data_IF_726794184727
#
_entry.id   IF_726794184727
#
_cell.length_a   1.000
_cell.length_b   1.000
_cell.length_c   1.000
_cell.angle_alpha   90.00
_cell.angle_beta   90.00
_cell.angle_gamma   90.00
#
_symmetry.space_group_name_H-M   'P 1'
#
loop_
_entity.id
_entity.type
_entity.pdbx_description
1 polymer ?
#
# COMPACT_ATOMS: atom_id res chain seq x y z
N UNK A 1 -8.00 -19.34 5.09
CA UNK A 1 -7.54 -18.67 4.21
C UNK A 1 -8.61 -17.10 4.48
N UNK A 2 -9.11 -17.25 4.77
CA UNK A 2 -10.66 -15.67 4.80
C UNK A 2 -10.00 -14.62 5.94
N UNK A 3 -10.09 -15.51 7.06
CA UNK A 3 -9.42 -14.66 8.45
C UNK A 3 -8.00 -14.20 8.34
N UNK A 4 -6.89 -14.69 7.67
CA UNK A 4 -5.67 -13.93 7.35
C UNK A 4 -5.92 -13.33 6.68
N UNK A 5 -6.85 -12.92 5.23
CA UNK A 5 -6.72 -12.04 4.43
C UNK A 5 -7.30 -10.72 5.20
N UNK A 6 -8.70 -10.92 6.22
CA UNK A 6 -9.17 -9.62 6.99
C UNK A 6 -7.99 -9.20 8.36
N UNK A 7 -7.32 -9.82 8.71
CA UNK A 7 -6.24 -9.83 9.43
C UNK A 7 -5.15 -8.62 8.75
N UNK A 8 -4.79 -8.74 7.63
CA UNK A 8 -4.11 -8.60 6.50
C UNK A 8 -3.96 -6.65 6.34
N UNK A 9 -5.51 -7.07 6.28
CA UNK A 9 -6.67 -5.64 5.84
C UNK A 9 -6.84 -4.78 6.94
N UNK A 10 -6.69 -5.44 8.44
CA UNK A 10 -7.19 -4.35 9.29
C UNK A 10 -5.70 -3.74 10.01
N UNK A 11 -4.34 -5.00 9.67
CA UNK A 11 -2.79 -4.46 9.87
C UNK A 11 -2.78 -3.02 8.89
N UNK A 12 -3.37 -3.54 7.55
CA UNK A 12 -3.06 -2.15 6.13
C UNK A 12 -3.47 -0.65 6.67
N UNK A 13 -4.90 -1.53 7.20
CA UNK A 13 -5.74 0.01 7.46
C UNK A 13 -4.91 0.46 9.17
N UNK A 14 -4.55 0.26 9.87
CA UNK A 14 -3.30 0.55 10.84
C UNK A 14 -2.32 0.88 10.49
N UNK A 15 -1.63 0.55 9.83
CA UNK A 15 -0.91 1.06 9.03
C UNK A 15 -1.12 2.40 8.23
N UNK A 16 -1.95 2.75 7.64
CA UNK A 16 -2.74 3.52 7.19
C UNK A 16 -3.07 4.75 8.03
N UNK A 17 -3.76 4.10 9.43
CA UNK A 17 -3.71 5.32 10.29
C UNK A 17 -2.80 5.99 10.73
N UNK A 18 -1.52 5.22 11.18
CA UNK A 18 -0.74 5.44 11.10
C UNK A 18 0.16 6.63 10.63
N UNK A 19 0.04 5.91 9.77
CA UNK A 19 1.12 7.05 8.49
C UNK A 19 0.72 7.88 8.44
N UNK A 20 -1.22 8.16 8.43
CA UNK A 20 -1.78 9.60 7.75
C UNK A 20 -1.47 10.07 9.32
N UNK A 21 -1.38 10.11 10.70
CA UNK A 21 -0.87 10.47 11.73
C UNK A 21 0.33 11.04 11.91
N UNK A 22 1.31 10.08 11.43
CA UNK A 22 2.62 11.07 10.87
C UNK A 22 2.74 11.79 10.02
N UNK A 23 2.15 11.85 8.84
CA UNK A 23 2.41 12.94 7.84
C UNK A 23 1.37 14.08 8.24
N UNK A 24 0.92 13.80 8.83
CA UNK A 24 -0.52 15.39 9.48
C UNK A 24 0.38 15.73 10.69
N UNK A 25 1.52 14.89 11.62
CA UNK A 25 2.10 15.87 12.88
C UNK A 25 3.08 17.29 12.09
N UNK A 26 2.42 17.30 11.45
CA UNK A 26 2.63 19.05 11.34
C UNK A 26 2.12 19.87 12.17
N UNK A 27 2.60 20.84 13.25
CA UNK A 27 2.16 21.62 14.72
C UNK A 27 0.54 22.29 14.83
N UNK A 28 0.16 21.98 15.69
CA UNK A 28 -1.70 22.40 16.12
C UNK A 28 -1.42 23.93 14.95
N UNK A 29 -0.75 24.57 14.49
CA UNK A 29 -1.43 26.25 13.50
C UNK A 29 -0.62 26.30 12.52
N UNK A 30 -0.43 25.18 11.89
CA UNK A 30 -0.23 25.45 10.46
C UNK A 30 -1.32 25.21 9.64
N UNK A 31 -2.10 26.55 8.71
CA UNK A 31 -2.81 26.35 7.51
C UNK A 31 -2.53 25.18 6.59
N UNK A 32 -3.63 24.84 6.93
CA UNK A 32 -4.33 23.80 6.17
C UNK A 32 -3.74 24.12 4.48
N UNK A 33 -2.94 22.86 4.22
CA UNK A 33 -2.06 23.07 2.78
C UNK A 33 -2.74 21.90 1.83
N UNK A 34 -3.03 22.32 0.70
CA UNK A 34 -4.51 21.99 -0.01
C UNK A 34 -3.65 20.99 -0.90
N UNK A 35 -2.37 20.92 -1.13
CA UNK A 35 -1.33 20.53 -2.06
C UNK A 35 -1.20 18.98 -1.39
N UNK A 36 -0.63 19.15 -0.09
CA UNK A 36 -0.01 18.00 0.68
C UNK A 36 -0.93 17.21 0.99
N UNK A 37 -2.25 17.43 1.33
CA UNK A 37 -2.92 16.76 1.30
C UNK A 37 -4.20 15.80 -0.10
N UNK A 38 -3.65 16.71 -1.20
CA UNK A 38 -3.82 16.26 -2.30
C UNK A 38 -2.98 14.84 -2.88
N UNK A 39 -1.48 14.99 -2.59
CA UNK A 39 -0.40 14.36 -2.67
C UNK A 39 -0.62 13.19 -2.27
N UNK A 40 -0.97 13.31 -0.17
CA UNK A 40 -1.34 12.23 0.71
C UNK A 40 -2.41 11.10 -0.23
N UNK A 41 -3.41 12.14 -0.45
CA UNK A 41 -4.47 11.20 -1.27
C UNK A 41 -4.65 10.22 -2.03
N UNK A 42 -3.79 11.08 -3.39
CA UNK A 42 -3.34 10.51 -4.46
C UNK A 42 -2.24 9.19 -3.92
N UNK A 43 -1.72 9.00 -3.87
CA UNK A 43 -0.33 8.35 -3.61
C UNK A 43 -1.29 7.09 -2.93
N UNK A 44 -2.11 7.85 -1.90
CA UNK A 44 -2.61 6.67 -1.16
C UNK A 44 -3.68 5.64 -1.83
N UNK A 45 -4.30 6.30 -3.21
CA UNK A 45 -5.49 5.28 -3.65
C UNK A 45 -4.77 4.65 -4.76
N UNK A 46 -3.77 5.50 -5.41
CA UNK A 46 -2.53 4.79 -6.19
C UNK A 46 -1.95 3.43 -5.79
N UNK A 47 -1.57 3.53 -5.11
CA UNK A 47 -1.04 2.92 -3.77
C UNK A 47 -2.25 1.56 -3.56
N UNK A 48 -3.31 1.53 -3.42
CA UNK A 48 -4.43 0.51 -2.94
C UNK A 48 -4.54 0.34 -4.47
N UNK A 49 -4.91 0.66 -5.39
CA UNK A 49 -5.40 0.34 -7.01
C UNK A 49 -4.27 -0.92 -7.28
N UNK A 50 -2.92 -0.53 -7.35
CA UNK A 50 -2.07 -1.33 -7.41
C UNK A 50 -2.42 -2.39 -6.55
N UNK A 51 -2.01 -2.66 -4.87
CA UNK A 51 -2.01 -3.57 -4.71
C UNK A 51 -3.18 -4.65 -4.40
N UNK A 52 -4.69 -4.01 -5.06
CA UNK A 52 -5.56 -4.47 -5.69
C UNK A 52 -5.72 -5.77 -6.68
N UNK A 53 -4.52 -4.65 -7.73
CA UNK A 53 -4.39 -5.49 -8.91
C UNK A 53 -3.71 -6.87 -8.91
N UNK A 54 -2.98 -6.52 -7.45
CA UNK A 54 -1.31 -7.54 -7.87
C UNK A 54 -2.42 -9.01 -6.90
N UNK A 55 -3.05 -8.44 -6.04
CA UNK A 55 -3.86 -9.31 -4.96
C UNK A 55 -4.75 -10.02 -6.48
N UNK A 56 -5.08 -9.69 -6.99
CA UNK A 56 -6.54 -10.03 -8.36
C UNK A 56 -5.38 -10.88 -9.23
N UNK A 57 -4.23 -10.47 -9.21
CA UNK A 57 -3.36 -11.05 -10.58
C UNK A 57 -3.26 -12.65 -9.62
N UNK A 58 -2.46 -12.48 -8.56
CA UNK A 58 -2.03 -13.74 -7.59
C UNK A 58 -3.55 -14.58 -7.43
N UNK A 59 -4.63 -14.36 -7.04
CA UNK A 59 -5.95 -14.87 -7.46
C UNK A 59 -5.90 -15.92 -8.64
N UNK A 60 -5.90 -14.83 -9.62
CA UNK A 60 -5.53 -15.18 -10.98
C UNK A 60 -4.93 -16.55 -11.32
N UNK A 61 -3.63 -16.70 -11.12
CA UNK A 61 -2.79 -17.28 -11.22
C UNK A 61 -3.01 -18.04 -10.58
N UNK A 62 -3.74 -18.59 -9.40
CA UNK A 62 -3.58 -19.76 -8.81
C UNK A 62 -4.75 -20.66 -9.39
N UNK A 63 -6.07 -19.54 -10.02
CA UNK A 63 -7.39 -20.43 -9.98
C UNK A 63 -7.05 -21.02 -11.63
N UNK A 64 -5.98 -20.26 -12.20
CA UNK A 64 -5.33 -21.21 -13.86
C UNK A 64 -4.96 -21.87 -13.48
N UNK A 65 -4.20 -22.77 -12.42
CA UNK A 65 -3.43 -23.55 -12.26
C UNK A 65 -1.82 -23.86 -12.02
N UNK A 66 -1.16 -22.37 -12.05
CA UNK A 66 0.13 -22.24 -11.76
C UNK A 66 0.35 -22.21 -10.52
N UNK A 67 0.42 -23.40 -10.03
CA UNK A 67 0.91 -24.56 -8.95
C UNK A 67 2.30 -24.20 -8.50
N UNK A 68 2.94 -24.20 -9.49
CA UNK A 68 4.41 -24.46 -10.18
C UNK A 68 5.80 -22.67 -9.45
N UNK A 69 5.22 -22.06 -9.21
CA UNK A 69 5.46 -20.54 -9.11
C UNK A 69 5.83 -20.49 -7.09
N UNK A 70 6.70 -21.44 -6.97
CA UNK A 70 6.65 -21.53 -5.35
C UNK A 70 7.97 -20.75 -5.54
N UNK A 71 7.39 -19.02 -5.09
CA UNK A 71 8.45 -18.40 -4.57
C UNK A 71 8.06 -18.21 -2.97
N UNK A 72 9.67 -19.31 -2.89
CA UNK A 72 9.64 -19.62 -1.31
C UNK A 72 9.68 -18.65 -0.29
N UNK A 73 9.82 -17.73 -0.32
CA UNK A 73 10.15 -16.46 0.75
C UNK A 73 9.07 -15.68 0.58
N UNK A 74 7.87 -15.19 -0.36
CA UNK A 74 6.41 -15.39 -0.39
C UNK A 74 5.97 -15.92 0.08
N UNK A 75 5.89 -17.62 -0.05
CA UNK A 75 5.40 -18.64 0.56
C UNK A 75 5.34 -18.64 1.97
N UNK A 76 6.65 -18.46 2.87
CA UNK A 76 6.64 -18.56 4.16
C UNK A 76 6.39 -17.45 4.82
N UNK A 77 6.96 -16.29 4.39
CA UNK A 77 6.46 -15.19 4.84
C UNK A 77 5.70 -14.00 4.42
N UNK A 78 4.22 -14.92 4.17
CA UNK A 78 3.09 -13.80 3.13
C UNK A 78 2.63 -12.18 4.06
N UNK A 79 2.45 -12.16 4.83
CA UNK A 79 2.35 -11.15 5.84
C UNK A 79 3.66 -10.56 5.38
N UNK A 80 4.66 -10.46 5.83
CA UNK A 80 6.24 -9.77 5.52
C UNK A 80 6.14 -9.04 4.07
N UNK A 81 6.76 -10.07 2.76
CA UNK A 81 6.23 -9.71 1.96
C UNK A 81 5.29 -8.91 1.07
N UNK A 82 4.33 -9.06 1.76
CA UNK A 82 2.74 -8.04 1.26
C UNK A 82 2.79 -6.58 2.09
N UNK A 83 3.71 -6.72 3.14
CA UNK A 83 4.41 -5.48 4.04
C UNK A 83 5.09 -4.59 3.08
N UNK A 84 6.11 -5.27 2.68
CA UNK A 84 7.72 -4.93 1.89
C UNK A 84 7.50 -3.95 0.32
N UNK A 85 5.99 -5.16 0.16
CA UNK A 85 5.71 -4.94 -1.16
C UNK A 85 4.57 -3.64 -1.05
N UNK A 86 4.04 -2.83 0.07
CA UNK A 86 2.69 -2.20 0.32
C UNK A 86 3.86 -0.98 0.37
N UNK A 87 5.08 -1.08 1.33
CA UNK A 87 5.94 -0.08 1.52
C UNK A 87 6.32 0.32 0.18
N UNK A 88 7.29 -0.34 -0.77
CA UNK A 88 7.97 0.02 -1.62
C UNK A 88 6.66 0.84 -2.61
N UNK A 89 5.24 0.43 -2.93
CA UNK A 89 4.70 1.06 -3.78
C UNK A 89 4.43 2.65 -3.03
N UNK A 90 4.27 2.12 -2.04
CA UNK A 90 3.73 3.46 -1.16
C UNK A 90 5.58 4.74 -1.84
N UNK A 91 6.22 4.37 -1.62
CA UNK A 91 7.23 5.01 -1.46
C UNK A 91 7.51 5.69 -3.36
N UNK A 92 7.30 4.30 -4.10
CA UNK A 92 7.23 4.80 -5.11
C UNK A 92 6.40 6.31 -5.88
N UNK A 93 4.92 5.53 -5.47
CA UNK A 93 3.84 6.26 -5.83
C UNK A 93 4.01 8.36 -5.07
N UNK A 94 4.34 8.12 -3.87
CA UNK A 94 4.83 9.17 -3.29
C UNK A 94 5.52 9.92 -3.75
N UNK A 95 7.06 9.31 -4.73
CA UNK A 95 8.16 9.76 -5.43
C UNK A 95 7.31 10.75 -6.55
N UNK A 96 6.77 9.89 -7.58
CA UNK A 96 6.07 9.68 -8.72
C UNK A 96 4.82 11.28 -8.70
N UNK A 97 4.52 10.61 -7.15
CA UNK A 97 3.12 12.12 -7.53
C UNK A 97 3.95 13.30 -6.76
N UNK A 98 4.60 13.34 -6.36
CA UNK A 98 5.38 14.63 -5.47
C UNK A 98 6.70 15.36 -6.86
N UNK A 99 6.51 14.15 -7.52
CA UNK A 99 7.40 14.84 -9.06
C UNK A 99 6.08 15.81 -9.60
N UNK A 100 4.69 14.64 -10.05
CA UNK A 100 3.85 15.59 -10.30
C UNK A 100 3.41 16.40 -10.10
N UNK A 101 3.32 17.02 -9.03
CA UNK A 101 2.48 18.11 -7.79
C UNK A 101 4.01 19.32 -7.84
N UNK A 102 5.06 18.85 -7.86
CA UNK A 102 6.15 20.11 -8.23
C UNK A 102 6.61 20.93 -9.57
N UNK A 103 5.80 20.40 -10.13
CA UNK A 103 5.79 20.87 -11.55
C UNK A 103 5.25 22.53 -11.70
#
# INVERSE_FOLDING_TARGET
>A
MILKLVIALLLLIGIFIFFIKYLTLDAPTKVYDERKQRILIEVFSNTLIYLIAIWFIIIIFKTIGFKNLDFDFLNEYKEVANLGLTLALLVINYISINKKYNV
#
